data_IF_387058781184
#
_entry.id   IF_387058781184
#
_cell.length_a   1.000
_cell.length_b   1.000
_cell.length_c   1.000
_cell.angle_alpha   90.00
_cell.angle_beta   90.00
_cell.angle_gamma   90.00
#
_symmetry.space_group_name_H-M   'P 1'
#
loop_
_entity.id
_entity.type
_entity.pdbx_description
1 polymer ?
#
# COMPACT_ATOMS: atom_id res chain seq x y z
N UNK A 1 9.76 23.20 6.48
CA UNK A 1 9.10 24.02 7.62
C UNK A 1 8.83 25.06 6.54
N UNK A 2 7.30 25.20 5.94
CA UNK A 2 6.79 26.16 4.90
C UNK A 2 6.96 27.55 5.45
N UNK A 3 7.68 28.42 4.84
CA UNK A 3 7.35 29.88 5.13
C UNK A 3 5.97 30.19 5.11
N UNK A 4 5.78 31.50 5.67
CA UNK A 4 4.37 31.98 6.53
C UNK A 4 3.52 31.88 5.15
N UNK A 5 4.19 33.01 4.12
CA UNK A 5 3.32 33.17 2.65
C UNK A 5 2.95 32.12 1.70
N UNK A 6 3.88 30.65 2.24
CA UNK A 6 4.23 29.44 1.28
C UNK A 6 2.66 28.92 2.34
N UNK A 7 2.37 28.64 3.15
CA UNK A 7 1.74 27.94 3.87
C UNK A 7 0.25 28.55 3.97
N UNK A 8 0.49 30.11 3.59
CA UNK A 8 -0.92 30.84 3.51
C UNK A 8 -2.05 29.98 1.90
N UNK A 9 -0.97 30.42 1.05
CA UNK A 9 -1.02 29.89 -0.16
C UNK A 9 -1.42 28.06 0.05
N UNK A 10 -0.78 27.25 0.53
CA UNK A 10 -1.19 25.74 0.68
C UNK A 10 -2.55 25.93 1.16
N UNK A 11 -2.95 26.44 1.89
CA UNK A 11 -4.43 26.44 2.79
C UNK A 11 -5.69 27.02 2.08
N UNK A 12 -4.96 27.88 1.17
CA UNK A 12 -5.91 28.44 0.10
C UNK A 12 -6.56 27.59 -0.92
N UNK A 13 -5.28 26.75 -1.54
CA UNK A 13 -5.51 25.51 -2.49
C UNK A 13 -5.92 24.16 -1.62
N UNK A 14 -5.54 24.20 -0.73
CA UNK A 14 -6.22 22.85 -0.16
C UNK A 14 -7.63 23.24 0.08
N UNK A 15 -8.23 24.50 0.46
CA UNK A 15 -9.65 24.64 0.67
C UNK A 15 -10.53 24.54 -0.83
N UNK A 16 -9.74 25.25 -1.53
CA UNK A 16 -9.83 25.03 -3.25
C UNK A 16 -10.31 23.59 -3.74
N UNK A 17 -8.93 22.78 -3.72
CA UNK A 17 -8.77 21.62 -4.30
C UNK A 17 -9.84 20.09 -3.41
N UNK A 18 -10.03 20.72 -2.32
CA UNK A 18 -10.55 19.89 -1.09
C UNK A 18 -11.32 18.09 -1.79
N UNK A 19 -12.41 18.81 -2.55
CA UNK A 19 -13.30 17.69 -2.82
C UNK A 19 -13.03 16.94 -4.23
N UNK A 20 -11.86 18.23 -4.77
CA UNK A 20 -11.83 17.17 -5.95
C UNK A 20 -10.55 15.69 -5.75
N UNK A 21 -9.82 16.19 -4.70
CA UNK A 21 -8.48 15.24 -3.97
C UNK A 21 -9.69 14.08 -2.91
N UNK A 22 -10.07 14.53 -2.56
CA UNK A 22 -11.09 13.58 -2.09
C UNK A 22 -11.91 12.59 -2.93
N UNK A 23 -12.29 12.93 -4.32
CA UNK A 23 -12.43 11.76 -5.28
C UNK A 23 -11.24 11.62 -5.86
N UNK A 24 -10.78 11.57 -6.19
CA UNK A 24 -9.14 11.15 -6.85
C UNK A 24 -8.27 10.02 -6.09
N UNK A 25 -8.43 10.08 -4.98
CA UNK A 25 -7.65 9.69 -3.79
C UNK A 25 -8.44 8.38 -3.80
N UNK A 26 -9.73 8.15 -4.41
CA UNK A 26 -10.18 6.68 -4.54
C UNK A 26 -10.18 6.10 -5.98
N UNK A 27 -9.69 6.92 -6.72
CA UNK A 27 -9.43 6.26 -8.18
C UNK A 27 -8.09 5.32 -7.91
N UNK A 28 -8.22 3.92 -9.03
CA UNK A 28 -7.20 3.58 -9.49
C UNK A 28 -7.04 3.78 -10.51
N UNK A 29 -5.73 3.24 -11.66
CA UNK A 29 -5.89 3.02 -12.94
C UNK A 29 -6.14 1.81 -13.02
N UNK A 30 -7.26 1.55 -14.22
CA UNK A 30 -7.55 0.12 -14.26
C UNK A 30 -6.49 -0.69 -15.14
N UNK A 31 -5.80 -0.23 -15.77
CA UNK A 31 -4.72 -0.67 -16.68
C UNK A 31 -3.34 0.29 -17.18
N UNK A 32 -2.28 -0.61 -17.05
CA UNK A 32 -1.16 0.31 -17.78
C UNK A 32 0.28 -0.28 -17.59
N UNK A 33 1.35 0.18 -17.57
CA UNK A 33 2.45 -0.23 -17.33
C UNK A 33 3.10 -0.65 -15.83
N UNK A 34 3.39 -2.13 -15.67
CA UNK A 34 3.79 -2.07 -14.63
C UNK A 34 5.38 -2.31 -14.57
N UNK A 35 6.13 -1.57 -14.32
CA UNK A 35 7.82 -1.75 -13.66
C UNK A 35 7.71 -2.65 -12.43
N UNK A 36 9.02 -3.26 -12.15
CA UNK A 36 9.37 -3.63 -10.94
C UNK A 36 10.72 -3.82 -11.16
N UNK A 37 11.76 -3.41 -10.25
CA UNK A 37 12.70 -3.59 -9.72
C UNK A 37 13.38 -4.58 -10.52
N UNK A 38 14.64 -5.38 -11.42
CA UNK A 38 15.16 -6.74 -11.68
C UNK A 38 14.24 -7.51 -12.34
N UNK A 39 12.83 -7.18 -12.69
CA UNK A 39 12.15 -7.30 -13.54
C UNK A 39 11.52 -6.94 -14.95
N UNK A 40 11.26 -7.75 -15.31
CA UNK A 40 10.71 -6.90 -16.99
C UNK A 40 9.72 -6.27 -17.02
N UNK A 41 9.47 -5.11 -17.28
CA UNK A 41 8.03 -4.59 -17.65
C UNK A 41 6.90 -5.39 -18.60
N UNK A 42 6.21 -5.24 -17.77
CA UNK A 42 4.37 -6.05 -18.21
C UNK A 42 3.75 -4.66 -18.72
N UNK A 43 3.81 -4.50 -20.33
CA UNK A 43 2.77 -3.50 -20.91
C UNK A 43 1.14 -4.04 -20.50
N UNK A 44 0.32 -3.43 -20.34
CA UNK A 44 -0.91 -3.63 -20.35
C UNK A 44 -1.64 -4.33 -19.31
N UNK A 45 -0.85 -4.39 -18.01
CA UNK A 45 -1.21 -5.09 -16.71
C UNK A 45 -2.77 -4.33 -16.52
N UNK A 46 -3.58 -5.28 -15.55
CA UNK A 46 -4.80 -4.68 -15.33
C UNK A 46 -4.63 -4.76 -13.71
N UNK A 47 -4.32 -3.49 -13.12
CA UNK A 47 -4.55 -3.18 -11.71
C UNK A 47 -5.40 -3.85 -10.79
N UNK A 48 -6.98 -3.75 -11.44
CA UNK A 48 -7.74 -4.16 -10.71
C UNK A 48 -7.76 -6.14 -10.41
N UNK A 49 -7.54 -6.77 -10.94
CA UNK A 49 -6.60 -8.17 -10.36
C UNK A 49 -6.17 -8.41 -9.28
N UNK A 50 -5.21 -7.40 -8.87
CA UNK A 50 -4.71 -7.53 -7.65
C UNK A 50 -5.87 -7.40 -6.26
N UNK A 51 -7.38 -7.30 -6.47
CA UNK A 51 -8.20 -7.16 -5.59
C UNK A 51 -7.33 -6.87 -4.19
N UNK A 52 -6.75 -5.91 -4.25
CA UNK A 52 -5.93 -5.36 -2.76
C UNK A 52 -7.23 -3.94 -2.00
N UNK A 53 -7.11 -4.59 -0.66
CA UNK A 53 -7.47 -3.59 -0.09
C UNK A 53 -6.68 -2.16 0.13
N UNK A 54 -7.00 -0.86 0.02
CA UNK A 54 -6.45 0.45 0.34
C UNK A 54 -6.69 1.00 1.68
N UNK A 55 -6.13 1.35 2.25
CA UNK A 55 -6.89 2.19 3.12
C UNK A 55 -6.48 3.88 2.50
N UNK A 56 -7.38 4.82 2.89
CA UNK A 56 -7.12 5.95 2.06
C UNK A 56 -7.31 7.13 3.06
N UNK A 57 -6.21 7.28 4.16
CA UNK A 57 -6.36 8.84 4.37
C UNK A 57 -6.52 10.30 3.86
N UNK A 58 -7.42 10.83 5.19
CA UNK A 58 -7.53 12.42 4.75
C UNK A 58 -6.55 12.71 3.31
N UNK A 59 -7.57 13.77 2.75
CA UNK A 59 -6.65 13.77 1.33
C UNK A 59 -5.69 15.60 1.56
N UNK A 60 -5.72 15.69 2.85
CA UNK A 60 -4.25 16.44 3.52
C UNK A 60 -4.08 16.18 4.84
N UNK A 61 -3.00 15.46 4.87
CA UNK A 61 -2.25 14.88 6.20
C UNK A 61 -0.87 15.90 6.21
N UNK A 62 -1.02 16.39 7.40
CA UNK A 62 0.21 17.35 7.62
C UNK A 62 0.33 18.82 6.69
N UNK A 63 1.55 18.86 6.13
CA UNK A 63 1.66 19.64 4.93
C UNK A 63 1.75 19.32 3.80
N UNK A 64 1.54 17.90 3.62
CA UNK A 64 1.81 17.31 2.63
C UNK A 64 0.53 17.33 1.52
N UNK A 65 1.18 17.04 -0.31
CA UNK A 65 0.10 17.27 -0.83
C UNK A 65 -0.18 15.95 -1.14
N UNK A 66 -1.71 15.48 -1.51
CA UNK A 66 -2.87 13.96 -1.91
C UNK A 66 -1.90 13.44 -3.27
N UNK A 67 -1.01 14.13 -4.01
CA UNK A 67 -0.49 13.52 -5.46
C UNK A 67 0.74 14.38 -5.38
N UNK A 68 1.74 13.58 -6.15
CA UNK A 68 3.32 13.86 -6.37
C UNK A 68 3.34 13.51 -7.89
N UNK A 69 4.06 14.99 -8.85
CA UNK A 69 4.48 14.45 -10.06
C UNK A 69 5.10 13.40 -10.05
N UNK A 70 5.25 12.44 -11.46
CA UNK A 70 6.04 11.34 -11.36
C UNK A 70 7.76 12.01 -11.95
N UNK A 71 7.88 13.26 -12.07
CA UNK A 71 9.07 13.80 -12.67
C UNK A 71 9.69 14.15 -11.24
N UNK A 72 9.33 14.37 -9.84
CA UNK A 72 9.64 14.34 -8.90
C UNK A 72 9.81 12.98 -8.40
N UNK A 73 9.60 11.97 -8.49
CA UNK A 73 9.89 10.62 -8.14
C UNK A 73 10.92 9.41 -9.25
N UNK A 74 11.22 9.80 -9.72
CA UNK A 74 11.99 9.12 -11.34
C UNK A 74 13.16 8.70 -10.02
N UNK A 75 13.51 8.62 -10.03
CA UNK A 75 14.61 7.28 -8.37
C UNK A 75 14.04 6.81 -7.87
N UNK A 76 14.49 5.25 -7.34
CA UNK A 76 13.55 4.74 -6.04
C UNK A 76 14.52 4.97 -4.66
N UNK A 77 15.37 5.83 -4.44
CA UNK A 77 15.78 6.48 -3.34
C UNK A 77 14.95 7.89 -3.15
N UNK A 78 14.21 8.68 -4.03
CA UNK A 78 13.56 9.66 -3.65
C UNK A 78 11.81 9.04 -3.51
N UNK A 79 11.40 8.35 -4.10
CA UNK A 79 9.94 7.57 -3.72
C UNK A 79 10.54 7.40 -2.20
N UNK A 80 11.01 6.30 -1.36
CA UNK A 80 11.98 5.59 -0.68
C UNK A 80 11.51 7.16 0.44
N UNK A 81 12.40 8.22 0.34
CA UNK A 81 12.66 9.29 1.09
C UNK A 81 11.39 10.02 1.40
N UNK A 82 10.39 10.40 0.24
CA UNK A 82 8.91 10.48 0.15
C UNK A 82 7.47 9.78 0.53
N UNK A 83 8.10 8.53 0.84
CA UNK A 83 7.40 7.55 1.38
C UNK A 83 7.64 7.55 3.70
N UNK A 84 8.82 8.12 3.78
CA UNK A 84 8.89 7.61 5.02
C UNK A 84 8.62 8.92 5.70
N UNK A 85 8.08 9.89 4.65
CA UNK A 85 6.80 11.37 5.13
C UNK A 85 6.12 11.20 5.57
N UNK A 86 5.41 10.02 4.71
CA UNK A 86 3.92 9.58 5.00
C UNK A 86 3.87 8.62 6.15
N UNK A 87 4.93 7.66 6.63
CA UNK A 87 4.80 6.82 7.33
C UNK A 87 4.15 7.08 8.76
N UNK A 88 3.69 8.09 9.29
CA UNK A 88 3.37 8.40 10.41
C UNK A 88 1.67 8.43 10.00
N UNK A 89 1.49 8.65 9.08
CA UNK A 89 0.20 8.57 8.71
C UNK A 89 -0.43 7.35 8.47
N UNK A 90 0.55 6.70 8.47
CA UNK A 90 0.35 5.04 7.99
C UNK A 90 -0.66 3.93 9.07
N UNK A 91 -1.74 3.36 8.76
CA UNK A 91 -2.05 2.55 9.94
C UNK A 91 -1.53 1.44 10.27
N UNK A 92 -1.10 1.03 12.04
CA UNK A 92 -0.33 0.60 12.26
C UNK A 92 -1.03 -0.88 11.95
N UNK A 93 0.02 -1.81 11.49
CA UNK A 93 -0.20 -3.65 11.57
C UNK A 93 0.23 -4.50 11.97
N UNK A 94 0.00 -5.05 12.67
CA UNK A 94 0.45 -6.08 13.76
C UNK A 94 -0.06 -7.51 13.54
N UNK A 95 0.75 -8.49 13.48
CA UNK A 95 0.47 -10.06 13.08
C UNK A 95 -1.08 -10.32 13.87
N UNK A 96 -1.28 -9.48 15.08
CA UNK A 96 -2.48 -9.87 15.49
C UNK A 96 -4.03 -9.32 14.75
N UNK A 97 -3.97 -8.43 14.00
CA UNK A 97 -4.76 -7.58 12.80
C UNK A 97 -4.94 -9.33 11.99
N UNK A 98 -4.44 -9.62 11.56
CA UNK A 98 -4.42 -10.41 10.66
C UNK A 98 -5.07 -11.96 11.56
N UNK A 99 -6.38 -12.35 10.53
CA UNK A 99 -7.33 -13.13 10.65
C UNK A 99 -7.39 -14.78 10.11
N UNK A 100 -7.27 -14.36 8.90
CA UNK A 100 -6.27 -15.63 8.19
C UNK A 100 -5.44 -15.35 7.35
N UNK A 101 -4.33 -16.31 6.82
CA UNK A 101 -3.68 -16.54 5.63
C UNK A 101 -4.38 -17.57 4.66
N UNK A 102 -4.70 -17.22 4.10
CA UNK A 102 -5.30 -18.24 3.09
C UNK A 102 -4.53 -18.88 1.92
N UNK A 103 -4.11 -19.87 1.87
CA UNK A 103 -3.04 -20.17 0.61
C UNK A 103 -3.85 -21.40 -0.21
N UNK A 104 -2.94 -21.63 -1.20
CA UNK A 104 -3.89 -22.57 -2.65
C UNK A 104 -4.02 -23.84 -1.41
N UNK A 105 -2.86 -24.38 -1.41
CA UNK A 105 -2.59 -25.76 -0.85
C UNK A 105 -1.42 -26.02 -0.36
N UNK A 106 -1.07 -27.44 0.77
CA UNK A 106 -0.37 -27.71 1.67
C UNK A 106 0.97 -27.48 0.78
N UNK A 107 1.25 -27.30 -0.53
CA UNK A 107 3.03 -27.62 -0.85
C UNK A 107 3.42 -26.02 -0.91
N UNK A 108 2.54 -24.89 -0.43
CA UNK A 108 3.01 -23.49 -0.14
C UNK A 108 2.89 -23.12 1.36
N UNK A 109 3.15 -24.36 1.95
CA UNK A 109 2.91 -24.01 3.68
C UNK A 109 4.75 -23.90 4.04
N UNK A 110 5.06 -24.43 3.79
CA UNK A 110 6.94 -24.61 3.90
C UNK A 110 7.56 -23.06 3.33
N UNK A 111 6.92 -22.45 2.56
CA UNK A 111 7.46 -21.29 1.56
C UNK A 111 6.96 -20.04 2.53
N UNK A 112 5.80 -19.90 2.95
CA UNK A 112 5.10 -19.22 3.88
C UNK A 112 5.47 -19.01 4.99
N UNK A 113 6.15 -20.24 5.80
CA UNK A 113 6.53 -20.41 7.18
C UNK A 113 7.94 -19.84 6.48
N UNK A 114 8.73 -20.08 5.93
CA UNK A 114 10.59 -19.31 5.86
C UNK A 114 10.03 -17.60 5.31
N UNK A 115 8.81 -17.51 5.03
CA UNK A 115 8.93 -16.14 4.44
C UNK A 115 8.47 -15.22 5.71
N UNK A 116 7.33 -15.71 6.60
CA UNK A 116 6.90 -15.07 7.77
C UNK A 116 8.31 -15.40 9.05
N UNK A 117 8.97 -16.21 9.04
CA UNK A 117 9.91 -16.17 9.98
C UNK A 117 10.95 -15.32 9.65
N UNK A 118 11.02 -14.91 8.47
CA UNK A 118 11.97 -13.51 8.10
C UNK A 118 11.59 -12.26 8.22
N UNK A 119 10.82 -12.02 8.59
CA UNK A 119 9.73 -10.90 9.11
C UNK A 119 10.08 -10.26 10.55
N UNK A 120 10.52 -8.91 10.32
CA UNK A 120 10.97 -8.51 11.50
C UNK A 120 9.78 -8.51 12.68
N UNK A 121 9.55 -8.86 13.89
CA UNK A 121 8.95 -9.01 15.15
C UNK A 121 7.87 -10.07 14.61
N UNK A 122 8.26 -11.47 13.89
CA UNK A 122 8.15 -12.78 13.85
C UNK A 122 7.14 -13.00 15.07
N UNK A 123 5.95 -13.68 14.79
CA UNK A 123 4.85 -14.20 15.89
C UNK A 123 4.53 -15.38 15.80
N UNK A 124 4.92 -16.95 16.08
CA UNK A 124 4.47 -17.94 15.61
C UNK A 124 3.74 -18.35 15.86
N UNK A 125 2.57 -17.32 16.68
CA UNK A 125 1.20 -17.66 16.67
C UNK A 125 0.44 -17.37 15.44
N UNK A 126 1.04 -16.95 14.50
CA UNK A 126 0.44 -16.47 12.91
C UNK A 126 0.42 -17.48 11.89
N UNK A 127 1.08 -19.00 12.58
CA UNK A 127 1.02 -20.25 11.44
C UNK A 127 -0.50 -21.03 12.19
N UNK A 128 -0.91 -20.85 13.32
CA UNK A 128 -2.26 -20.81 13.37
C UNK A 128 -3.58 -20.52 12.49
N UNK A 129 -2.93 -19.32 12.40
CA UNK A 129 -3.99 -18.40 11.31
C UNK A 129 -3.95 -18.70 9.95
N UNK A 130 -3.63 -19.84 9.14
CA UNK A 130 -3.03 -20.11 8.07
C UNK A 130 -3.91 -21.16 7.79
N UNK A 131 -4.69 -21.03 6.14
CA UNK A 131 -5.82 -21.91 6.16
C UNK A 131 -5.73 -22.35 4.73
N UNK A 132 -5.65 -23.59 3.85
CA UNK A 132 -5.67 -24.10 2.90
C UNK A 132 -7.09 -24.13 2.04
N UNK A 133 -7.36 -23.81 0.77
CA UNK A 133 -8.55 -23.35 0.11
C UNK A 133 -9.04 -24.87 0.14
N UNK A 134 -8.17 -25.71 -0.08
CA UNK A 134 -9.02 -27.17 -0.04
C UNK A 134 -9.55 -27.76 1.35
N UNK A 135 -8.68 -27.53 1.93
CA UNK A 135 -9.93 -27.32 3.71
C UNK A 135 -10.74 -26.39 3.49
N UNK A 136 -10.95 -25.15 3.18
CA UNK A 136 -12.40 -24.56 2.98
C UNK A 136 -13.09 -25.07 2.19
N UNK A 137 -12.40 -25.62 1.30
CA UNK A 137 -13.76 -26.28 0.23
C UNK A 137 -14.31 -27.28 0.46
N UNK A 138 -13.63 -28.32 1.70
CA UNK A 138 -14.09 -29.93 2.17
C UNK A 138 -14.87 -28.83 3.19
N UNK A 139 -14.85 -28.41 3.96
CA UNK A 139 -15.75 -27.94 5.04
C UNK A 139 -17.18 -27.28 4.49
N UNK A 140 -17.70 -26.46 3.63
CA UNK A 140 -18.34 -26.03 3.39
C UNK A 140 -19.01 -26.27 1.80
#
# INVERSE_FOLDING_TARGET
ILDNKERKYFESLKEEYADLYNLLRYMKNYKGKLERTNEKTIENYIYADEKEWRYVPHPFVGDLWPSINLERVVEPNQKAVLSKKFSEFGIGFSFDDIKYILIPDDSHVSNLINCLMSIRNYDPYIISKVLTMDKVKQDF
#
